data_IF_953275676979
#
_entry.id   IF_953275676979
#
_cell.length_a   1.000
_cell.length_b   1.000
_cell.length_c   1.000
_cell.angle_alpha   90.00
_cell.angle_beta   90.00
_cell.angle_gamma   90.00
#
_symmetry.space_group_name_H-M   'P 1'
#
loop_
_entity.id
_entity.type
_entity.pdbx_description
1 polymer ?
#
# COMPACT_ATOMS: atom_id res chain seq x y z
N UNK A 1 -8.14 -8.04 -15.83
CA UNK A 1 -7.32 -7.46 -14.58
C UNK A 1 -7.82 -5.87 -14.17
N UNK A 2 -7.60 -5.80 -12.67
CA UNK A 2 -8.22 -4.48 -12.77
C UNK A 2 -7.72 -4.84 -10.88
N UNK A 3 -7.95 -3.31 -10.14
CA UNK A 3 -7.36 -3.35 -8.81
C UNK A 3 -7.87 -3.86 -7.59
N UNK A 4 -7.25 -3.92 -6.62
CA UNK A 4 -7.79 -4.98 -5.26
C UNK A 4 -9.23 -4.82 -5.02
N UNK A 5 -9.71 -3.57 -5.49
CA UNK A 5 -11.34 -3.21 -5.20
C UNK A 5 -11.51 -4.31 -6.41
N UNK A 6 -11.64 -4.28 -7.25
CA UNK A 6 -11.84 -5.17 -8.79
C UNK A 6 -11.59 -6.89 -8.83
N UNK A 7 -10.70 -6.90 -8.16
CA UNK A 7 -10.21 -8.05 -7.54
C UNK A 7 -11.18 -8.77 -6.66
N UNK A 8 -11.44 -8.34 -5.87
CA UNK A 8 -12.51 -8.22 -4.33
C UNK A 8 -13.99 -8.45 -5.11
N UNK A 9 -14.29 -7.43 -5.95
CA UNK A 9 -15.84 -8.16 -6.46
C UNK A 9 -15.72 -9.52 -7.56
N UNK A 10 -15.04 -9.47 -8.28
CA UNK A 10 -14.66 -11.03 -9.14
C UNK A 10 -14.52 -11.67 -8.11
N UNK A 11 -13.86 -12.04 -6.74
CA UNK A 11 -14.00 -13.08 -5.80
C UNK A 11 -15.08 -13.51 -4.95
N UNK A 12 -15.78 -12.40 -5.17
CA UNK A 12 -17.60 -12.28 -4.95
C UNK A 12 -18.43 -12.95 -5.43
N UNK A 13 -18.35 -12.62 -6.19
CA UNK A 13 -19.11 -12.94 -7.63
C UNK A 13 -18.80 -14.55 -7.75
N UNK A 14 -17.86 -14.49 -7.97
CA UNK A 14 -17.53 -15.74 -8.33
C UNK A 14 -17.61 -16.92 -7.20
N UNK A 15 -17.53 -16.42 -5.80
CA UNK A 15 -18.59 -16.99 -4.45
C UNK A 15 -19.45 -17.83 -4.38
N UNK A 16 -20.09 -16.66 -5.04
CA UNK A 16 -21.92 -16.39 -5.26
C UNK A 16 -22.07 -17.11 -6.23
N UNK A 17 -21.48 -17.58 -7.14
CA UNK A 17 -21.84 -18.29 -8.26
C UNK A 17 -21.26 -19.53 -7.53
N UNK A 18 -20.07 -20.08 -6.91
CA UNK A 18 -20.24 -21.54 -6.24
C UNK A 18 -21.10 -21.71 -5.71
N UNK A 19 -22.39 -20.62 -4.92
CA UNK A 19 -22.71 -21.21 -4.16
C UNK A 19 -24.35 -21.35 -4.93
N UNK A 20 -24.36 -21.61 -6.24
CA UNK A 20 -25.65 -21.65 -6.85
C UNK A 20 -26.54 -19.98 -7.16
N UNK A 21 -25.61 -19.43 -6.91
CA UNK A 21 -26.01 -17.80 -7.55
C UNK A 21 -26.25 -17.82 -9.22
N UNK A 22 -27.21 -17.19 -9.80
CA UNK A 22 -27.72 -17.46 -11.18
C UNK A 22 -26.70 -16.29 -12.02
N UNK A 23 -26.47 -15.42 -10.96
CA UNK A 23 -25.86 -14.02 -11.71
C UNK A 23 -25.19 -13.28 -10.20
N UNK A 24 -24.10 -12.97 -10.12
CA UNK A 24 -23.37 -11.85 -9.01
C UNK A 24 -24.35 -10.83 -8.36
N UNK A 25 -24.69 -10.20 -6.94
CA UNK A 25 -25.27 -9.36 -6.21
C UNK A 25 -24.75 -7.80 -7.10
N UNK A 26 -23.76 -7.82 -7.80
CA UNK A 26 -23.02 -6.42 -8.29
C UNK A 26 -22.96 -6.77 -9.53
N UNK A 27 -23.97 -5.99 -10.63
CA UNK A 27 -23.04 -5.95 -12.21
C UNK A 27 -21.75 -5.84 -12.16
N UNK A 28 -21.14 -6.75 -13.37
CA UNK A 28 -19.70 -5.78 -13.75
C UNK A 28 -20.28 -4.85 -14.69
N UNK A 29 -19.01 -3.11 -14.44
CA UNK A 29 -19.33 -2.35 -15.50
C UNK A 29 -18.08 -2.54 -16.37
N UNK A 30 -18.15 -2.81 -17.54
CA UNK A 30 -16.81 -2.75 -18.20
C UNK A 30 -16.31 -1.03 -18.95
N UNK A 31 -17.28 -0.12 -18.37
CA UNK A 31 -16.96 1.15 -19.33
C UNK A 31 -15.96 1.67 -18.78
N UNK A 32 -14.80 1.42 -19.11
CA UNK A 32 -13.21 2.16 -18.78
C UNK A 32 -12.75 3.39 -19.67
N UNK A 33 -13.35 3.55 -20.75
CA UNK A 33 -13.64 4.69 -21.08
C UNK A 33 -14.31 6.04 -20.00
N UNK A 34 -14.71 5.90 -19.52
CA UNK A 34 -14.85 7.03 -18.43
C UNK A 34 -13.58 7.48 -17.78
N UNK A 35 -12.71 6.62 -17.87
CA UNK A 35 -11.23 6.94 -16.80
C UNK A 35 -10.05 7.74 -17.92
N UNK A 36 -10.75 7.29 -19.66
CA UNK A 36 -9.71 8.44 -20.88
C UNK A 36 -9.06 9.76 -20.40
N UNK A 37 -8.05 10.26 -20.87
CA UNK A 37 -7.45 10.83 -21.30
C UNK A 37 -8.51 11.79 -21.90
N UNK A 38 -8.84 13.40 -22.08
CA UNK A 38 -9.40 14.24 -22.55
C UNK A 38 -9.26 14.79 -23.76
N UNK A 39 -9.56 15.13 -24.53
CA UNK A 39 -8.99 15.11 -25.80
C UNK A 39 -9.85 16.85 -26.41
N UNK A 40 -8.07 17.84 -26.40
CA UNK A 40 -7.07 17.40 -25.89
C UNK A 40 -7.01 17.23 -24.54
N UNK A 41 -5.69 16.26 -24.34
CA UNK A 41 -5.46 16.29 -23.04
C UNK A 41 -4.29 17.37 -22.65
N UNK A 42 -4.81 17.55 -21.41
CA UNK A 42 -4.15 18.90 -20.22
C UNK A 42 -3.70 18.50 -19.02
N UNK A 43 -2.75 18.65 -18.01
CA UNK A 43 -2.30 18.89 -16.52
C UNK A 43 -2.72 19.74 -16.20
N UNK A 44 -4.02 19.36 -15.20
CA UNK A 44 -4.49 20.62 -14.15
C UNK A 44 -3.81 20.48 -12.87
N UNK A 45 -3.72 19.27 -12.38
CA UNK A 45 -3.19 19.15 -11.32
C UNK A 45 -1.58 18.49 -11.08
N UNK A 46 -0.98 19.21 -9.88
CA UNK A 46 0.49 19.02 -9.41
C UNK A 46 0.75 16.86 -9.32
N UNK A 47 0.90 16.81 -10.25
CA UNK A 47 1.26 15.07 -9.86
C UNK A 47 3.16 14.56 -9.56
N UNK A 48 2.81 15.32 -8.16
CA UNK A 48 4.02 14.83 -7.08
C UNK A 48 4.67 13.01 -7.19
N UNK A 49 3.78 12.40 -7.22
CA UNK A 49 3.81 10.81 -7.34
C UNK A 49 4.63 10.62 -8.88
N UNK A 50 5.13 11.12 -9.67
CA UNK A 50 5.68 11.27 -10.90
C UNK A 50 6.74 12.29 -10.97
N UNK A 51 7.61 12.72 -10.31
CA UNK A 51 8.65 13.80 -9.66
C UNK A 51 9.74 13.28 -9.43
N UNK A 52 10.72 12.91 -11.20
CA UNK A 52 11.64 12.00 -10.82
C UNK A 52 12.94 12.37 -9.88
N UNK A 53 13.01 11.83 -8.74
CA UNK A 53 14.24 12.01 -7.96
C UNK A 53 14.97 10.23 -8.00
N UNK A 54 16.05 10.65 -8.78
CA UNK A 54 16.72 9.65 -8.87
C UNK A 54 17.45 9.18 -7.55
N UNK A 55 17.22 7.52 -7.33
CA UNK A 55 17.82 6.91 -6.20
C UNK A 55 18.37 5.92 -6.78
N UNK A 56 19.54 5.29 -6.40
CA UNK A 56 19.86 4.10 -6.80
C UNK A 56 19.12 3.17 -6.03
N UNK A 57 19.37 1.99 -6.27
CA UNK A 57 19.04 0.53 -6.16
C UNK A 57 17.53 0.32 -5.31
N UNK A 58 16.77 0.89 -5.40
CA UNK A 58 15.22 0.55 -4.90
C UNK A 58 14.28 -0.47 -5.58
N UNK A 59 14.65 -1.01 -6.80
CA UNK A 59 14.04 -2.14 -7.84
C UNK A 59 15.07 -3.11 -7.92
N UNK A 60 14.66 -3.90 -7.48
CA UNK A 60 14.69 -5.73 -7.54
C UNK A 60 14.32 -6.26 -8.85
N UNK A 61 15.26 -7.36 -9.65
CA UNK A 61 15.07 -7.73 -11.07
C UNK A 61 14.16 -8.68 -10.63
N UNK A 62 13.18 -9.14 -11.44
CA UNK A 62 11.81 -9.87 -10.80
C UNK A 62 12.06 -11.64 -10.94
N UNK A 63 13.45 -11.55 -11.46
CA UNK A 63 14.27 -13.13 -11.74
C UNK A 63 14.50 -13.33 -9.89
N UNK A 64 14.82 -12.11 -8.84
CA UNK A 64 15.36 -12.20 -7.70
C UNK A 64 13.98 -11.82 -6.51
N UNK A 65 12.89 -12.20 -7.12
CA UNK A 65 12.16 -11.73 -6.32
C UNK A 65 11.16 -13.15 -5.66
N UNK A 66 11.72 -13.61 -5.61
CA UNK A 66 11.79 -15.17 -5.62
C UNK A 66 12.09 -15.42 -3.61
N UNK A 67 13.56 -14.75 -3.35
CA UNK A 67 14.56 -14.43 -2.74
C UNK A 67 14.40 -13.26 -1.44
N UNK A 68 12.81 -13.35 -1.67
CA UNK A 68 12.59 -11.87 -0.28
C UNK A 68 12.19 -12.66 1.01
N UNK A 69 12.79 -12.43 2.19
CA UNK A 69 12.63 -12.40 3.39
C UNK A 69 11.28 -12.19 3.94
N UNK A 70 10.28 -12.62 4.28
CA UNK A 70 9.36 -12.22 5.22
C UNK A 70 9.27 -11.53 6.62
N UNK A 71 9.41 -10.92 7.40
CA UNK A 71 8.96 -10.60 8.88
C UNK A 71 8.36 -9.29 9.34
N UNK A 72 7.67 -9.83 10.06
CA UNK A 72 6.79 -8.88 11.02
C UNK A 72 7.71 -8.14 12.44
N UNK A 73 7.70 -6.77 12.73
CA UNK A 73 8.56 -6.17 13.53
C UNK A 73 7.47 -5.63 14.37
N UNK A 74 7.58 -5.03 15.77
CA UNK A 74 7.27 -4.30 16.87
C UNK A 74 8.15 -3.32 17.15
N UNK A 75 7.40 -2.02 17.09
CA UNK A 75 8.07 -0.48 17.05
C UNK A 75 7.61 -0.35 18.67
N UNK A 76 8.01 0.50 19.31
CA UNK A 76 7.93 1.34 20.56
C UNK A 76 8.33 2.71 19.88
N UNK A 77 7.81 3.65 21.16
CA UNK A 77 8.55 5.18 20.73
C UNK A 77 9.75 4.99 20.59
N UNK A 78 10.63 4.11 21.37
CA UNK A 78 12.00 4.41 21.18
C UNK A 78 12.56 3.90 19.75
N UNK A 79 11.99 3.20 19.73
CA UNK A 79 12.27 2.61 18.82
C UNK A 79 12.58 3.67 17.31
N UNK A 80 11.03 4.24 17.07
CA UNK A 80 10.59 4.97 16.27
C UNK A 80 11.51 6.15 16.38
N UNK A 81 12.26 6.76 17.38
CA UNK A 81 13.02 7.92 18.08
C UNK A 81 14.49 7.74 17.34
N UNK A 82 14.92 6.44 17.03
CA UNK A 82 16.44 6.05 16.46
C UNK A 82 16.40 5.75 14.80
N UNK A 83 15.52 5.53 14.92
CA UNK A 83 15.02 5.63 13.42
C UNK A 83 14.90 6.96 12.34
N UNK A 84 14.20 7.63 13.34
CA UNK A 84 14.34 9.20 12.65
C UNK A 84 15.20 9.85 12.42
N UNK A 85 16.29 9.82 13.91
CA UNK A 85 17.83 10.07 13.24
C UNK A 85 18.89 9.39 11.75
N UNK A 86 18.14 8.64 11.31
CA UNK A 86 19.51 7.70 10.60
C UNK A 86 19.05 8.43 8.83
N UNK A 87 18.08 9.66 8.80
CA UNK A 87 17.70 10.19 7.67
C UNK A 87 18.15 11.94 7.75
N UNK A 88 18.73 11.81 6.85
CA UNK A 88 19.53 13.85 6.94
C UNK A 88 18.75 14.56 6.84
N UNK A 89 18.86 15.46 8.11
CA UNK A 89 17.21 16.41 8.43
C UNK A 89 16.76 17.14 7.23
N UNK A 90 17.50 17.26 6.43
CA UNK A 90 16.89 18.44 5.09
C UNK A 90 16.13 17.79 4.15
N UNK A 91 16.27 16.48 3.74
CA UNK A 91 16.10 15.12 3.18
C UNK A 91 14.99 15.13 3.06
N UNK A 92 14.12 15.44 1.77
CA UNK A 92 12.94 15.01 1.31
C UNK A 92 12.81 13.55 1.71
N UNK A 93 11.59 13.72 2.26
CA UNK A 93 10.81 12.41 2.58
C UNK A 93 9.67 12.03 1.57
N UNK A 94 9.03 11.10 1.44
CA UNK A 94 7.50 10.60 0.72
C UNK A 94 6.93 9.27 1.21
N UNK A 95 5.63 9.49 1.77
CA UNK A 95 4.70 8.50 1.85
C UNK A 95 3.81 8.50 0.85
N UNK A 96 3.61 7.62 -0.57
CA UNK A 96 2.67 7.46 -1.20
C UNK A 96 1.20 6.93 -0.52
N UNK A 97 -0.01 7.50 -0.66
CA UNK A 97 -0.85 6.55 -0.45
C UNK A 97 -1.97 6.18 -1.51
N UNK A 98 -2.40 4.94 -1.69
CA UNK A 98 -2.86 4.23 -2.80
C UNK A 98 -4.71 4.46 -2.27
N UNK A 99 -4.99 5.74 -3.22
CA UNK A 99 -6.78 6.45 -3.03
C UNK A 99 -7.23 5.44 -3.86
N UNK A 100 -8.25 4.76 -3.66
CA UNK A 100 -9.42 4.59 -4.49
C UNK A 100 -10.80 5.70 -4.75
N UNK A 101 -10.53 5.49 -6.23
CA UNK A 101 -11.14 7.14 -6.46
C UNK A 101 -12.78 6.68 -6.99
N UNK A 102 -13.48 5.22 -6.96
CA UNK A 102 -14.46 5.19 -7.37
C UNK A 102 -15.00 6.62 -6.39
N UNK A 103 -15.38 6.39 -5.15
CA UNK A 103 -15.91 7.60 -4.58
C UNK A 103 -15.89 8.88 -5.01
N UNK A 104 -15.06 9.50 -5.58
CA UNK A 104 -15.03 10.40 -6.09
C UNK A 104 -15.63 11.18 -7.28
N UNK A 105 -16.18 10.11 -7.83
CA UNK A 105 -17.24 10.19 -9.06
C UNK A 105 -18.58 10.73 -8.55
N UNK A 106 -18.82 11.10 -7.98
CA UNK A 106 -20.09 11.73 -7.79
C UNK A 106 -21.21 11.68 -8.64
N UNK A 107 -21.05 12.39 -9.95
CA UNK A 107 -22.06 12.52 -10.76
C UNK A 107 -22.74 11.33 -11.20
N UNK A 108 -22.56 9.93 -10.99
CA UNK A 108 -22.75 8.78 -11.52
C UNK A 108 -21.92 7.26 -10.28
N UNK A 109 -22.75 7.44 -9.59
CA UNK A 109 -22.02 6.74 -8.38
C UNK A 109 -22.55 5.58 -8.49
N UNK A 110 -23.41 4.99 -9.07
CA UNK A 110 -24.17 3.53 -9.88
C UNK A 110 -22.84 3.11 -10.43
N UNK A 111 -22.12 3.50 -11.45
CA UNK A 111 -21.60 3.42 -12.38
C UNK A 111 -20.31 2.54 -12.36
N UNK A 112 -19.55 3.18 -11.02
CA UNK A 112 -18.89 2.70 -9.98
C UNK A 112 -18.66 1.79 -9.01
N UNK A 113 -20.22 1.60 -9.04
CA UNK A 113 -20.01 -0.07 -7.88
C UNK A 113 -19.74 -0.98 -8.32
N UNK A 114 -20.08 -1.16 -9.78
CA UNK A 114 -19.96 -2.54 -10.88
C UNK A 114 -18.69 -2.49 -11.20
N UNK A 115 -17.50 -1.08 -11.15
CA UNK A 115 -16.53 -0.81 -12.24
C UNK A 115 -15.88 -2.13 -12.20
N UNK A 116 -14.76 -2.76 -12.80
CA UNK A 116 -13.91 -3.73 -13.27
C UNK A 116 -13.12 -2.84 -13.88
N UNK A 117 -11.87 -2.19 -13.01
CA UNK A 117 -10.95 -2.17 -13.71
C UNK A 117 -10.09 -1.74 -12.49
N UNK A 118 -9.07 -0.01 -13.30
CA UNK A 118 -7.87 0.65 -11.80
C UNK A 118 -9.03 1.82 -11.75
N UNK A 119 -9.21 1.93 -10.69
CA UNK A 119 -9.67 3.78 -10.19
C UNK A 119 -9.01 4.32 -8.76
N UNK A 120 -7.75 4.09 -9.13
CA UNK A 120 -6.60 4.54 -8.26
C UNK A 120 -5.61 5.10 -8.49
N UNK A 121 -5.25 6.69 -7.50
CA UNK A 121 -4.62 7.52 -7.68
C UNK A 121 -3.06 7.06 -6.50
N UNK A 122 -2.06 7.12 -6.93
CA UNK A 122 -0.62 7.26 -5.91
C UNK A 122 -0.77 9.17 -5.01
N UNK A 123 -1.05 9.07 -4.35
CA UNK A 123 -0.72 10.25 -3.70
C UNK A 123 -0.05 10.86 -2.94
N UNK A 124 1.02 11.62 -2.90
CA UNK A 124 1.91 12.03 -2.28
C UNK A 124 2.19 13.14 -1.02
N UNK A 125 2.15 12.53 0.04
CA UNK A 125 2.50 13.78 0.68
C UNK A 125 4.13 13.58 1.13
N UNK A 126 4.47 14.82 1.20
CA UNK A 126 5.94 15.12 1.19
C UNK A 126 6.20 15.92 1.91
N UNK A 127 7.29 15.84 2.75
CA UNK A 127 7.86 16.52 3.51
C UNK A 127 9.42 16.69 4.14
N UNK A 128 10.17 17.11 4.83
CA UNK A 128 11.75 16.78 5.25
C UNK A 128 11.65 15.80 6.53
N UNK A 129 12.78 15.11 6.27
CA UNK A 129 12.79 14.57 7.60
C UNK A 129 12.62 15.16 9.31
N UNK A 130 13.29 16.44 8.97
CA UNK A 130 13.25 17.51 9.87
C UNK A 130 12.20 17.36 10.42
N UNK A 131 11.21 17.72 9.51
CA UNK A 131 9.51 18.48 9.78
C UNK A 131 9.37 17.05 10.30
N UNK A 132 9.21 16.01 9.46
CA UNK A 132 7.98 14.75 10.18
C UNK A 132 8.72 14.46 11.11
N UNK A 133 9.94 14.53 11.88
CA UNK A 133 10.70 13.96 13.38
C UNK A 133 10.73 15.31 14.45
N UNK A 134 10.50 16.68 14.00
CA UNK A 134 10.49 17.55 15.14
C UNK A 134 9.00 17.93 15.36
N UNK A 135 7.92 17.44 14.33
CA UNK A 135 6.77 17.60 14.84
C UNK A 135 5.83 16.29 15.29
N UNK A 136 4.44 16.53 16.04
CA UNK A 136 3.97 15.87 16.48
C UNK A 136 3.32 14.56 15.33
N UNK A 137 2.84 13.34 15.79
CA UNK A 137 2.26 12.32 15.09
C UNK A 137 0.51 12.99 14.14
N UNK A 138 0.09 14.18 14.51
CA UNK A 138 -1.18 14.53 14.14
C UNK A 138 -0.96 15.87 13.01
N UNK A 139 0.65 15.91 12.84
CA UNK A 139 1.44 16.98 11.40
C UNK A 139 1.17 15.53 10.60
N UNK A 140 2.37 14.58 10.48
CA UNK A 140 1.97 13.17 9.43
C UNK A 140 0.57 13.34 9.40
N UNK A 141 -0.14 12.97 10.32
CA UNK A 141 -1.86 12.54 9.80
C UNK A 141 -2.17 13.55 9.00
N UNK A 142 -2.37 14.65 9.38
CA UNK A 142 -2.81 15.57 8.69
C UNK A 142 -2.04 15.63 7.41
N UNK A 143 -0.58 15.73 6.94
CA UNK A 143 -0.03 15.77 5.70
C UNK A 143 -0.97 14.20 4.58
N UNK A 144 -1.01 13.26 5.29
CA UNK A 144 -1.46 12.08 4.84
C UNK A 144 -2.92 12.49 4.53
N UNK A 145 -3.89 13.04 5.02
CA UNK A 145 -5.01 13.33 5.21
C UNK A 145 -5.26 14.29 3.39
N UNK A 146 -4.65 15.14 3.57
CA UNK A 146 -4.22 16.33 2.64
C UNK A 146 -4.44 15.53 0.94
N UNK A 147 -3.02 14.50 1.35
CA UNK A 147 -2.80 13.77 -0.15
C UNK A 147 -3.81 13.35 -0.38
N UNK A 148 -4.34 12.70 0.70
CA UNK A 148 -5.70 11.45 -0.04
C UNK A 148 -6.73 12.67 -0.15
N UNK A 149 -6.88 13.67 0.46
CA UNK A 149 -8.40 14.62 -0.09
C UNK A 149 -8.00 15.42 -1.17
N UNK A 150 -6.33 15.31 -1.97
CA UNK A 150 -6.51 15.81 -3.38
C UNK A 150 -6.83 15.56 -4.43
N UNK A 151 -6.76 13.81 -3.68
CA UNK A 151 -7.54 13.04 -5.21
C UNK A 151 -9.20 13.21 -5.64
N UNK A 152 -9.43 13.84 -6.06
CA UNK A 152 -10.86 14.45 -6.59
C UNK A 152 -10.83 13.84 -8.25
N UNK A 153 -12.62 13.53 -8.32
CA UNK A 153 -12.74 13.67 -9.93
C UNK A 153 -11.43 14.20 -11.16
N UNK A 154 -11.27 15.45 -10.79
CA UNK A 154 -10.69 16.32 -11.67
C UNK A 154 -9.04 15.84 -11.68
N UNK A 155 -8.73 15.69 -10.51
CA UNK A 155 -7.09 14.88 -9.87
C UNK A 155 -6.87 14.09 -11.06
N UNK A 156 -8.06 13.01 -10.85
CA UNK A 156 -8.17 11.91 -11.88
C UNK A 156 -8.34 11.47 -13.07
N UNK A 157 -8.84 12.83 -14.10
CA UNK A 157 -8.99 13.29 -15.42
C UNK A 157 -7.44 13.91 -15.27
N UNK A 158 -6.82 14.71 -14.56
CA UNK A 158 -5.72 15.21 -14.91
C UNK A 158 -4.48 14.20 -14.89
N UNK A 159 -4.46 12.90 -14.34
CA UNK A 159 -3.69 12.23 -14.37
C UNK A 159 -3.59 10.92 -15.29
N UNK A 160 -5.06 10.98 -15.33
CA UNK A 160 -5.12 10.14 -17.36
C UNK A 160 -4.53 11.22 -18.42
N UNK A 161 -4.49 12.11 -18.12
CA UNK A 161 -3.91 13.09 -19.48
C UNK A 161 -2.64 13.42 -19.17
N UNK A 162 -2.00 13.28 -17.81
CA UNK A 162 -0.36 13.50 -17.40
C UNK A 162 -0.21 11.98 -18.16
N UNK A 163 -0.57 10.59 -18.14
CA UNK A 163 -0.17 9.40 -18.51
C UNK A 163 -0.38 9.58 -20.16
N UNK A 164 -1.06 10.28 -20.86
CA UNK A 164 -0.55 10.50 -22.14
C UNK A 164 -0.37 11.21 -22.39
N UNK A 165 0.38 12.60 -22.08
CA UNK A 165 1.43 13.52 -22.30
C UNK A 165 2.92 13.00 -21.78
N UNK A 166 2.60 12.49 -20.89
CA UNK A 166 4.04 11.85 -20.55
C UNK A 166 4.79 10.54 -20.61
N UNK A 167 4.09 9.67 -21.36
CA UNK A 167 4.24 8.18 -22.16
C UNK A 167 4.22 6.89 -21.16
N UNK A 168 3.30 7.46 -20.07
CA UNK A 168 3.03 6.31 -18.84
C UNK A 168 4.49 6.20 -18.14
N UNK A 169 5.15 7.19 -17.36
CA UNK A 169 6.08 6.98 -17.05
C UNK A 169 5.97 6.26 -15.50
N UNK A 170 6.78 5.63 -15.03
CA UNK A 170 7.10 5.33 -13.59
C UNK A 170 6.71 6.25 -12.32
N UNK A 171 5.70 6.09 -11.43
CA UNK A 171 5.70 6.68 -10.15
C UNK A 171 7.43 6.59 -9.27
N UNK A 172 7.44 7.76 -8.96
CA UNK A 172 8.78 8.00 -7.97
C UNK A 172 9.07 6.87 -7.00
N UNK A 173 10.24 6.42 -6.87
CA UNK A 173 10.89 5.47 -6.13
C UNK A 173 11.84 6.03 -5.00
N UNK A 174 12.69 7.06 -5.07
CA UNK A 174 13.48 7.56 -4.75
C UNK A 174 12.98 7.98 -3.31
N UNK A 175 13.45 7.63 -2.32
CA UNK A 175 12.80 8.00 -0.67
C UNK A 175 11.65 8.09 -0.40
N UNK A 176 10.66 7.05 -1.16
CA UNK A 176 9.47 6.90 -1.29
C UNK A 176 8.88 5.43 -0.19
N UNK A 177 7.90 5.75 0.47
CA UNK A 177 7.32 4.76 1.33
C UNK A 177 6.40 4.85 0.37
N UNK A 178 5.84 3.35 0.22
CA UNK A 178 4.05 3.16 -0.42
C UNK A 178 3.20 2.59 0.88
N UNK A 179 1.68 2.71 1.20
CA UNK A 179 1.47 1.84 1.95
C UNK A 179 0.25 2.05 1.67
N UNK A 180 -0.14 1.00 1.82
CA UNK A 180 -1.50 0.17 1.06
C UNK A 180 -2.51 -0.09 2.37
N UNK A 181 -3.73 0.72 2.52
CA UNK A 181 -4.54 0.03 3.44
C UNK A 181 -5.54 -1.51 2.29
N UNK A 182 -5.30 -2.24 3.00
CA UNK A 182 -5.74 -3.59 2.97
C UNK A 182 -7.44 -4.06 3.79
N UNK A 183 -7.30 -3.01 5.27
CA UNK A 183 -7.98 -3.49 5.72
C UNK A 183 -9.55 -3.07 5.95
N UNK A 184 -9.85 -2.39 4.24
CA UNK A 184 -10.91 -2.21 3.84
C UNK A 184 -11.38 -3.41 2.63
N UNK A 185 -10.70 -3.99 2.13
CA UNK A 185 -10.49 -5.14 1.16
C UNK A 185 -11.31 -6.59 1.56
N UNK A 186 -11.51 -6.47 3.20
CA UNK A 186 -12.01 -7.66 3.46
C UNK A 186 -12.55 -8.94 2.64
N UNK A 187 -10.90 -9.26 2.36
CA UNK A 187 -10.97 -10.70 1.82
C UNK A 187 -11.17 -12.06 2.33
N UNK A 188 -11.60 -11.69 3.58
CA UNK A 188 -11.85 -12.61 5.35
C UNK A 188 -13.31 -12.89 4.19
N UNK A 189 -14.42 -12.19 4.14
CA UNK A 189 -15.49 -12.31 3.42
C UNK A 189 -16.29 -13.00 2.44
N UNK A 190 -14.79 -13.43 1.33
CA UNK A 190 -15.17 -14.32 0.35
C UNK A 190 -15.01 -15.81 1.11
N UNK A 191 -16.54 -16.30 0.80
CA UNK A 191 -17.32 -17.81 1.12
C UNK A 191 -17.16 -18.60 0.03
N UNK A 192 -16.70 -19.68 -0.42
CA UNK A 192 -17.07 -20.74 -1.40
C UNK A 192 -18.35 -21.16 -1.15
N UNK A 193 -18.82 -21.40 0.28
CA UNK A 193 -19.54 -22.29 0.63
C UNK A 193 -18.85 -23.93 1.58
N UNK A 194 -17.67 -23.77 2.06
CA UNK A 194 -16.51 -24.65 2.26
C UNK A 194 -16.04 -24.17 3.76
N UNK A 195 -16.42 -23.14 4.58
CA UNK A 195 -16.17 -22.33 5.59
C UNK A 195 -15.38 -21.17 5.53
N UNK A 196 -15.12 -20.80 6.74
CA UNK A 196 -15.10 -19.47 7.00
C UNK A 196 -13.30 -19.16 6.13
N UNK A 197 -13.18 -17.72 5.88
CA UNK A 197 -11.83 -17.72 5.32
C UNK A 197 -11.08 -17.85 6.68
N UNK A 198 -9.49 -18.49 6.89
CA UNK A 198 -8.60 -18.06 7.54
C UNK A 198 -7.99 -17.32 7.51
N UNK A 199 -7.27 -16.73 6.44
CA UNK A 199 -6.60 -15.34 5.95
C UNK A 199 -7.16 -15.16 4.52
N UNK A 200 -7.31 -13.74 3.97
CA UNK A 200 -7.56 -13.28 3.05
C UNK A 200 -6.48 -11.74 2.79
N UNK A 201 -5.50 -11.81 2.78
CA UNK A 201 -4.14 -10.90 2.57
C UNK A 201 -3.30 -11.04 1.54
N UNK A 202 -2.52 -10.18 1.60
CA UNK A 202 -1.05 -10.36 0.61
C UNK A 202 0.40 -11.39 0.77
N UNK A 203 -0.04 -12.00 -0.34
CA UNK A 203 1.38 -12.71 -0.02
C UNK A 203 2.91 -12.59 0.14
N UNK A 204 2.99 -11.17 -0.30
CA UNK A 204 4.54 -10.74 -0.28
C UNK A 204 4.31 -9.05 0.08
N UNK A 205 4.92 -8.45 0.69
CA UNK A 205 5.06 -6.92 0.70
C UNK A 205 6.20 -6.68 -0.73
N UNK A 206 6.01 -5.15 -0.65
CA UNK A 206 6.70 -4.73 -2.23
C UNK A 206 5.65 -4.24 -2.91
N UNK A 207 5.34 -3.23 -4.09
CA UNK A 207 4.44 -3.59 -5.15
C UNK A 207 5.48 -3.90 -6.30
N UNK A 208 5.15 -5.04 -6.69
CA UNK A 208 6.22 -5.22 -8.16
C UNK A 208 7.74 -5.83 -7.91
N UNK A 209 8.42 -4.89 -8.33
CA UNK A 209 10.06 -4.72 -8.23
C UNK A 209 10.16 -4.11 -7.30
N UNK A 210 9.64 -3.18 -6.95
CA UNK A 210 9.15 -2.14 -5.55
C UNK A 210 9.67 -2.40 -4.28
N UNK A 211 10.64 -2.58 -3.68
CA UNK A 211 10.71 -2.84 -2.10
C UNK A 211 10.09 -1.86 -1.32
N UNK A 212 10.11 -0.93 -1.72
CA UNK A 212 9.19 0.22 -0.46
C UNK A 212 8.11 0.26 -0.41
N UNK A 213 7.42 -0.87 -0.57
CA UNK A 213 5.72 -1.10 -0.59
C UNK A 213 5.72 -1.64 0.77
N UNK A 214 4.54 -1.48 1.66
CA UNK A 214 4.00 -2.15 2.10
C UNK A 214 2.64 -2.43 2.44
N UNK A 215 1.76 -3.13 3.08
CA UNK A 215 0.32 -3.55 3.10
C UNK A 215 -0.23 -3.16 4.91
N UNK A 216 -0.90 -2.63 5.16
CA UNK A 216 -1.97 -2.97 6.11
C UNK A 216 -3.06 -3.69 6.40
N UNK A 217 -2.39 -4.96 6.57
CA UNK A 217 -3.67 -6.16 6.62
C UNK A 217 -4.33 -6.85 7.77
N UNK A 218 -5.33 -6.49 7.88
CA UNK A 218 -6.40 -7.71 8.77
C UNK A 218 -5.58 -8.77 9.38
N UNK A 219 -5.35 -9.51 10.06
CA UNK A 219 -4.95 -10.73 10.56
C UNK A 219 -5.64 -11.03 12.31
N UNK A 220 -5.39 -12.04 12.19
CA UNK A 220 -5.63 -12.76 13.49
C UNK A 220 -4.84 -13.80 14.15
N UNK A 221 -4.60 -13.55 15.34
CA UNK A 221 -3.26 -13.88 15.46
C UNK A 221 -4.19 -16.11 15.92
N UNK A 222 -3.08 -16.42 16.87
CA UNK A 222 -3.70 -18.13 16.91
C UNK A 222 -4.32 -18.02 18.62
N UNK A 223 -4.12 -16.92 18.90
CA UNK A 223 -5.28 -16.69 20.03
C UNK A 223 -6.50 -16.31 19.52
N UNK A 224 -7.09 -15.96 18.65
CA UNK A 224 -8.00 -15.33 18.21
C UNK A 224 -8.01 -14.21 18.39
N UNK A 225 -7.06 -13.10 18.46
CA UNK A 225 -7.03 -11.57 18.67
C UNK A 225 -7.21 -11.00 17.43
N UNK A 226 -7.55 -9.97 17.20
CA UNK A 226 -8.05 -9.47 15.84
C UNK A 226 -6.49 -8.32 15.85
N UNK A 227 -5.49 -8.22 15.18
CA UNK A 227 -4.46 -7.21 14.55
C UNK A 227 -4.75 -6.42 13.38
N UNK A 228 -3.35 -5.94 13.49
CA UNK A 228 -2.54 -5.54 11.86
C UNK A 228 -1.29 -6.00 11.61
N UNK A 229 -1.08 -6.87 10.61
CA UNK A 229 0.41 -7.03 9.94
C UNK A 229 0.44 -5.73 9.00
N UNK A 230 2.06 -5.70 8.89
CA UNK A 230 2.79 -4.62 8.12
C UNK A 230 4.03 -5.63 7.64
N UNK A 231 3.94 -6.19 6.26
CA UNK A 231 5.06 -7.07 5.59
C UNK A 231 5.66 -6.74 5.13
N UNK A 232 7.08 -6.73 5.94
CA UNK A 232 8.33 -5.75 4.62
C UNK A 232 9.31 -7.08 4.21
N UNK A 233 9.57 -6.41 3.04
CA UNK A 233 10.22 -7.43 1.60
C UNK A 233 12.00 -6.44 1.46
N UNK A 234 13.00 -7.36 2.19
CA UNK A 234 14.38 -7.02 1.77
C UNK A 234 14.77 -8.24 1.21
N UNK A 235 15.75 -8.25 0.48
CA UNK A 235 16.88 -8.86 -0.03
C UNK A 235 17.29 -9.80 1.55
N UNK A 236 17.86 -11.16 1.20
CA UNK A 236 18.40 -11.45 2.46
C UNK A 236 19.34 -10.98 3.60
N UNK A 237 20.13 -10.57 2.58
CA UNK A 237 21.32 -9.79 3.71
C UNK A 237 20.57 -8.83 3.89
N UNK A 238 19.81 -8.04 3.52
CA UNK A 238 19.24 -6.73 4.13
C UNK A 238 18.07 -6.93 4.95
N UNK A 239 17.66 -8.00 5.06
CA UNK A 239 16.90 -8.50 5.87
C UNK A 239 17.22 -8.80 7.22
N UNK A 240 18.23 -9.61 7.15
CA UNK A 240 19.53 -10.04 8.31
C UNK A 240 19.84 -8.50 8.89
N UNK A 241 20.71 -7.74 7.72
CA UNK A 241 20.81 -6.50 8.22
C UNK A 241 19.79 -5.44 9.25
N UNK A 242 18.71 -5.57 8.38
CA UNK A 242 17.45 -4.79 9.35
C UNK A 242 17.19 -5.32 10.11
N UNK A 243 16.72 -6.75 10.33
CA UNK A 243 16.71 -7.13 11.87
C UNK A 243 17.49 -7.65 12.95
N UNK A 244 18.89 -7.20 12.48
CA UNK A 244 20.13 -6.92 13.44
C UNK A 244 20.00 -5.84 13.99
N UNK A 245 20.17 -4.55 12.65
CA UNK A 245 20.14 -2.90 13.34
C UNK A 245 18.63 -2.49 14.05
N UNK A 246 17.57 -3.32 13.75
CA UNK A 246 15.98 -2.93 14.49
C UNK A 246 16.64 -3.82 16.10
N UNK A 247 17.27 -5.42 16.18
CA UNK A 247 17.09 -5.88 17.40
C UNK A 247 18.44 -4.64 18.33
N UNK A 248 19.57 -4.53 17.75
CA UNK A 248 20.52 -3.81 18.58
C UNK A 248 20.17 -2.18 18.72
N UNK A 249 18.90 -1.94 17.87
CA UNK A 249 18.08 -0.49 18.34
C UNK A 249 17.17 -0.54 19.32
N UNK A 250 16.21 -1.94 19.68
CA UNK A 250 15.10 -2.26 20.48
C UNK A 250 15.98 -2.93 21.79
N UNK A 251 17.84 -3.58 21.54
CA UNK A 251 18.32 -4.16 23.28
C UNK A 251 19.02 -3.86 24.02
N UNK A 252 19.24 -2.19 23.56
CA UNK A 252 19.72 -1.08 24.76
C UNK A 252 18.67 -0.98 25.93
N UNK A 253 17.79 -1.58 26.13
CA UNK A 253 16.97 -0.82 27.31
C UNK A 253 16.49 -1.91 28.20
N UNK A 254 17.31 -2.34 29.07
CA UNK A 254 17.22 -3.23 29.96
C UNK A 254 15.44 -3.82 29.95
N UNK A 255 15.35 -5.18 29.73
CA UNK A 255 14.26 -6.29 30.29
C UNK A 255 15.14 -7.41 29.88
N UNK A 256 14.45 -8.34 30.99
CA UNK A 256 14.96 -9.87 31.04
C UNK A 256 15.20 -10.67 29.93
N UNK A 257 15.94 -11.06 29.48
CA UNK A 257 16.03 -12.28 28.49
C UNK A 257 15.27 -13.33 28.63
N UNK A 258 14.11 -13.38 27.69
CA UNK A 258 12.78 -14.79 27.88
C UNK A 258 14.13 -15.27 27.00
N UNK A 259 14.46 -16.68 26.94
CA UNK A 259 14.54 -17.70 26.64
C UNK A 259 14.17 -18.07 25.63
N UNK A 260 14.11 -17.61 24.00
CA UNK A 260 13.12 -18.23 22.87
C UNK A 260 13.45 -16.69 21.98
N UNK A 261 13.36 -17.31 20.54
CA UNK A 261 13.30 -16.09 19.78
C UNK A 261 12.41 -15.00 19.99
N UNK A 262 11.92 -13.67 20.72
CA UNK A 262 11.25 -13.10 20.18
C UNK A 262 10.62 -12.62 18.81
N UNK A 263 10.60 -13.42 17.76
CA UNK A 263 10.01 -13.71 16.35
C UNK A 263 9.28 -14.55 16.37
N UNK A 264 8.07 -14.38 15.80
CA UNK A 264 7.55 -15.24 14.33
C UNK A 264 7.87 -15.26 13.20
N UNK A 265 8.95 -16.30 13.39
CA UNK A 265 9.21 -16.32 11.96
C UNK A 265 8.27 -17.65 10.83
N UNK A 266 7.41 -16.70 9.86
CA UNK A 266 6.31 -16.83 8.94
C UNK A 266 7.36 -17.74 8.23
N UNK A 267 7.45 -19.17 8.22
CA UNK A 267 8.39 -20.16 6.72
C UNK A 267 6.84 -20.33 6.15
N UNK A 268 6.46 -19.22 5.05
CA UNK A 268 5.81 -19.62 3.92
C UNK A 268 6.60 -19.88 2.83
#
# INVERSE_FOLDING_TARGET
MGDAAGLRQFMIAWAEMARGANQPSIQPVWNREILMARDPPYITCNHREYEQILSPNTYIKEEDTTIVVHQSFFFTPAHIAVIRCLIEPDEEVRMMCIVNARSRFSANPSLFVGYYGNCIAFSAAVTTAKELCGNQLGYAVELIRKAKTQVTEEYMHSLADFMVIKERCLFTTGRTCIVSDWTRANFSEVNFGWGETIYGGVVKGGIGSYLGGTYIVPHKNAKGEEGLILPICLPPEDMKRFAKELDDMLGNQNYPTMSGPSFILSTL
#
